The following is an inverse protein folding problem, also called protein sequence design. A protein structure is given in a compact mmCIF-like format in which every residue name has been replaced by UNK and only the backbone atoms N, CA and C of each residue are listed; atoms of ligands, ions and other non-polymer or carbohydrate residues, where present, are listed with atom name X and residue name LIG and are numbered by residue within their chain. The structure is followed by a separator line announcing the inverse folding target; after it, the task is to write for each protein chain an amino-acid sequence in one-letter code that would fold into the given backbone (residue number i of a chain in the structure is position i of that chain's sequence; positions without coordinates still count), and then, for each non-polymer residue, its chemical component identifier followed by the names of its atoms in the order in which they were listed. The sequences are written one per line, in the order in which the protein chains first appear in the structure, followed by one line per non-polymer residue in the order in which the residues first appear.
data_IF_033415068502
#
_entry.id   IF_033415068502
#
_cell.length_a   1.000
_cell.length_b   1.000
_cell.length_c   1.000
_cell.angle_alpha   90.00
_cell.angle_beta   90.00
_cell.angle_gamma   90.00
#
_symmetry.space_group_name_H-M   'P 1'
#
loop_
_entity.id
_entity.type
_entity.pdbx_description
1 polymer ?
#
# COMPACT_ATOMS: atom_id res chain seq x y z
N UNK A 1 31.39 -17.13 -30.94
CA UNK A 1 31.52 -17.72 -29.60
C UNK A 1 31.70 -16.24 -28.76
N UNK A 2 33.25 -15.82 -28.66
CA UNK A 2 33.66 -14.93 -27.51
C UNK A 2 32.90 -13.65 -27.49
N UNK A 3 31.89 -12.79 -28.40
CA UNK A 3 31.35 -11.99 -28.73
C UNK A 3 29.54 -11.94 -28.03
N UNK A 4 29.59 -13.38 -28.00
CA UNK A 4 28.14 -14.13 -27.48
C UNK A 4 28.67 -14.11 -25.90
N UNK A 5 29.93 -14.61 -25.22
CA UNK A 5 30.34 -14.54 -23.90
C UNK A 5 29.83 -13.56 -23.32
N UNK A 6 30.40 -12.52 -24.08
CA UNK A 6 30.67 -11.07 -23.39
C UNK A 6 29.27 -10.41 -22.83
N UNK A 7 28.21 -10.19 -24.20
CA UNK A 7 27.23 -9.57 -24.09
C UNK A 7 26.78 -10.38 -22.97
N UNK A 8 26.41 -12.18 -22.71
CA UNK A 8 25.82 -12.43 -21.46
C UNK A 8 26.31 -12.17 -20.34
N UNK A 9 27.55 -12.22 -20.18
CA UNK A 9 28.39 -11.36 -19.40
C UNK A 9 27.51 -10.35 -18.51
N UNK A 10 27.66 -9.29 -19.46
CA UNK A 10 27.33 -7.89 -19.24
C UNK A 10 25.87 -7.98 -18.97
N UNK A 11 25.00 -9.07 -19.20
CA UNK A 11 23.25 -9.14 -19.45
C UNK A 11 22.77 -9.29 -17.67
N UNK A 12 23.85 -9.75 -17.22
CA UNK A 12 23.27 -10.31 -15.61
C UNK A 12 23.36 -9.61 -14.88
N UNK A 13 23.95 -8.64 -14.61
CA UNK A 13 24.07 -7.56 -13.37
C UNK A 13 22.78 -6.96 -14.29
N UNK A 14 22.84 -6.51 -15.17
CA UNK A 14 21.59 -5.32 -15.37
C UNK A 14 20.40 -6.19 -15.02
N UNK A 15 19.97 -7.14 -15.01
CA UNK A 15 18.71 -7.80 -14.41
C UNK A 15 18.42 -7.52 -13.26
N UNK A 16 19.55 -7.72 -12.47
CA UNK A 16 19.50 -7.63 -10.74
C UNK A 16 19.56 -6.10 -10.30
N UNK A 17 19.72 -5.30 -11.24
CA UNK A 17 19.48 -3.78 -10.84
C UNK A 17 18.14 -3.72 -11.06
N UNK A 18 17.41 -4.09 -11.94
CA UNK A 18 15.99 -3.81 -11.64
C UNK A 18 15.24 -4.60 -10.38
N UNK A 19 15.78 -5.31 -9.45
CA UNK A 19 14.86 -6.06 -8.36
C UNK A 19 15.00 -5.22 -7.10
N UNK A 20 16.06 -4.21 -7.08
CA UNK A 20 15.85 -2.85 -6.02
C UNK A 20 15.13 -2.06 -6.24
N UNK A 21 14.54 -1.92 -7.16
CA UNK A 21 13.16 -0.97 -6.58
C UNK A 21 12.09 -0.82 -6.13
N UNK A 22 11.92 -2.92 -5.32
CA UNK A 22 10.90 -2.85 -4.61
C UNK A 22 10.89 -2.53 -2.86
N UNK A 23 9.93 -1.69 -2.70
CA UNK A 23 10.09 -1.00 -1.30
C UNK A 23 9.63 -1.73 -0.68
N UNK A 24 9.87 -2.36 0.36
CA UNK A 24 9.69 -3.48 1.47
C UNK A 24 8.37 -2.72 2.11
N UNK A 25 7.08 -4.44 2.05
CA UNK A 25 6.20 -4.15 2.69
C UNK A 25 5.79 -3.15 4.07
N UNK A 26 6.99 -3.10 4.63
CA UNK A 26 6.90 -2.02 6.21
C UNK A 26 7.37 -0.71 5.57
N UNK A 27 7.85 -0.52 4.68
CA UNK A 27 8.19 1.26 4.58
C UNK A 27 6.82 1.66 4.38
N UNK A 28 6.67 2.74 5.00
CA UNK A 28 5.68 4.27 4.96
C UNK A 28 5.34 3.90 2.98
N UNK A 29 4.00 3.98 2.70
CA UNK A 29 3.17 4.47 1.81
C UNK A 29 2.73 5.94 1.93
N UNK A 30 1.96 6.05 0.73
CA UNK A 30 1.68 7.47 0.75
C UNK A 30 0.28 7.22 1.72
N UNK A 31 0.05 8.22 2.92
CA UNK A 31 -0.69 7.98 4.05
C UNK A 31 0.33 7.84 5.10
N UNK A 32 0.99 7.60 5.06
CA UNK A 32 1.76 7.39 6.42
C UNK A 32 1.55 5.85 6.71
N UNK A 33 0.97 5.01 6.38
CA UNK A 33 0.37 3.70 6.51
C UNK A 33 1.09 2.79 5.62
N UNK A 34 1.90 1.49 6.31
CA UNK A 34 2.34 0.23 5.27
C UNK A 34 1.61 -0.49 4.30
N UNK A 35 1.99 -0.93 3.57
CA UNK A 35 1.07 -2.04 2.33
C UNK A 35 0.36 -2.92 3.84
N UNK A 36 0.68 -3.97 4.72
CA UNK A 36 0.16 -4.39 5.38
C UNK A 36 -0.82 -3.91 5.93
N UNK A 37 -0.64 -2.38 6.71
CA UNK A 37 -2.16 -2.16 7.10
C UNK A 37 -2.81 -0.98 5.78
N UNK A 38 -2.42 -0.89 4.97
CA UNK A 38 -3.71 -0.75 4.18
C UNK A 38 -4.44 -1.85 3.57
N UNK A 39 -3.96 -2.90 3.52
CA UNK A 39 -4.35 -4.14 2.92
C UNK A 39 -5.53 -4.55 4.76
N UNK A 40 -5.36 -4.31 6.13
CA UNK A 40 -5.66 -4.56 6.75
C UNK A 40 -6.69 -3.48 7.12
N UNK A 41 -6.75 -2.14 6.34
CA UNK A 41 -8.33 -1.35 6.51
C UNK A 41 -8.97 -1.89 5.12
N UNK A 42 -8.73 -1.71 3.72
CA UNK A 42 -9.70 -2.77 3.38
C UNK A 42 -10.29 -3.48 3.43
N UNK A 43 -9.78 -4.70 4.36
CA UNK A 43 -10.78 -5.87 4.73
C UNK A 43 -11.53 -5.41 5.72
N UNK A 44 -11.11 -4.39 7.11
CA UNK A 44 -12.22 -3.78 7.69
C UNK A 44 -13.52 -3.16 6.49
N UNK A 45 -13.31 -2.30 5.88
CA UNK A 45 -13.85 -1.96 5.07
C UNK A 45 -14.61 -2.87 4.25
N UNK A 46 -14.45 -4.01 3.46
CA UNK A 46 -15.55 -5.11 2.86
C UNK A 46 -16.01 -5.25 4.35
N UNK A 47 -15.74 -5.81 5.20
CA UNK A 47 -16.77 -6.11 5.87
C UNK A 47 -18.06 -4.91 6.73
N UNK A 48 -17.69 -4.03 6.39
CA UNK A 48 -18.70 -2.72 7.11
C UNK A 48 -19.56 -2.93 6.08
N UNK A 49 -18.97 -3.18 4.68
CA UNK A 49 -19.74 -3.05 3.32
C UNK A 49 -21.20 -4.15 3.12
N UNK A 50 -20.02 -5.47 3.83
CA UNK A 50 -21.25 -6.70 4.15
C UNK A 50 -22.04 -6.39 4.81
N UNK A 51 -22.05 -5.29 6.03
CA UNK A 51 -22.49 -5.41 6.91
C UNK A 51 -23.37 -4.02 6.67
N UNK A 52 -23.71 -3.40 5.74
CA UNK A 52 -24.45 -2.30 5.36
C UNK A 52 -24.99 -1.28 6.31
N UNK A 53 -24.60 -0.73 6.95
CA UNK A 53 -25.43 -0.05 7.88
C UNK A 53 -26.88 0.67 7.52
N UNK A 54 -27.46 1.00 8.67
CA UNK A 54 -28.97 2.04 8.23
C UNK A 54 -28.92 3.25 7.68
N UNK A 55 -28.84 4.08 7.09
CA UNK A 55 -29.05 5.41 7.10
C UNK A 55 -28.18 6.48 8.37
N UNK A 56 -29.25 6.02 8.55
CA UNK A 56 -29.30 6.86 10.00
C UNK A 56 -27.81 6.69 10.98
N UNK A 57 -27.12 5.50 10.73
CA UNK A 57 -26.04 5.40 11.11
C UNK A 57 -24.59 5.98 10.59
N UNK A 58 -25.26 6.27 9.27
CA UNK A 58 -23.92 7.16 8.46
C UNK A 58 -24.24 8.37 8.76
N UNK A 59 -24.64 9.14 9.25
CA UNK A 59 -25.14 10.49 9.64
C UNK A 59 -23.43 11.31 10.54
N UNK A 60 -22.92 12.19 10.05
CA UNK A 60 -21.85 12.83 10.72
C UNK A 60 -22.27 12.87 12.13
N UNK A 61 -22.00 12.42 13.40
CA UNK A 61 -22.07 13.11 14.31
C UNK A 61 -21.46 13.83 14.55
N UNK A 62 -22.10 15.33 15.16
CA UNK A 62 -21.62 16.79 15.05
C UNK A 62 -20.34 16.41 16.23
N UNK A 63 -19.34 17.43 15.83
CA UNK A 63 -17.99 17.45 16.84
C UNK A 63 -18.73 17.79 18.21
N UNK A 64 -18.12 16.33 18.89
CA UNK A 64 -18.75 16.84 20.61
C UNK A 64 -17.61 17.50 21.37
N UNK A 65 -16.21 17.56 20.68
CA UNK A 65 -15.85 18.36 21.30
C UNK A 65 -15.39 19.50 21.05
N UNK A 66 -15.64 20.22 19.99
CA UNK A 66 -15.98 21.73 19.63
C UNK A 66 -15.89 22.49 20.92
N UNK A 67 -15.58 22.83 21.77
CA UNK A 67 -15.39 23.76 22.73
C UNK A 67 -15.07 25.53 21.72
N UNK A 68 -15.31 25.80 20.92
CA UNK A 68 -15.00 27.34 20.53
C UNK A 68 -13.76 27.56 21.69
N UNK A 69 -12.79 28.77 21.10
CA UNK A 69 -12.34 29.57 21.91
C UNK A 69 -13.18 30.88 22.20
#
# INVERSE_FOLDING_TARGET
MKKARLIFLSLIPAMLALGGCSKPDTAPGPGGVTMGEARALDEAAAMLDERRPPAAALQPSAPKDAKAP
#
